data_IF_102012123116
#
_entry.id   IF_102012123116
#
_cell.length_a   1.000
_cell.length_b   1.000
_cell.length_c   1.000
_cell.angle_alpha   90.00
_cell.angle_beta   90.00
_cell.angle_gamma   90.00
#
_symmetry.space_group_name_H-M   'P 1'
#
loop_
_entity.id
_entity.type
_entity.pdbx_description
1 polymer ?
#
# COMPACT_ATOMS: atom_id res chain seq x y z
N UNK A 1 -33.91 -18.26 -21.81
CA UNK A 1 -33.52 -17.02 -20.35
C UNK A 1 -32.72 -17.91 -19.20
N UNK A 2 -33.12 -18.73 -18.43
CA UNK A 2 -32.74 -19.78 -17.19
C UNK A 2 -31.45 -19.78 -17.32
N UNK A 3 -30.98 -20.48 -18.62
CA UNK A 3 -29.75 -20.30 -19.18
C UNK A 3 -28.46 -18.99 -18.90
N UNK A 4 -28.97 -18.18 -19.56
CA UNK A 4 -28.30 -16.90 -19.69
C UNK A 4 -28.22 -16.69 -17.70
N UNK A 5 -29.08 -16.34 -17.54
CA UNK A 5 -29.26 -15.82 -15.89
C UNK A 5 -28.36 -16.82 -15.25
N UNK A 6 -27.89 -18.05 -15.20
CA UNK A 6 -26.97 -18.74 -14.31
C UNK A 6 -25.57 -18.73 -14.94
N UNK A 7 -24.92 -17.80 -16.22
CA UNK A 7 -24.46 -17.29 -16.04
C UNK A 7 -23.87 -16.02 -15.99
N UNK A 8 -24.49 -15.14 -16.07
CA UNK A 8 -24.64 -14.26 -15.42
C UNK A 8 -24.25 -14.15 -13.69
N UNK A 9 -25.26 -14.94 -13.26
CA UNK A 9 -25.22 -15.20 -11.73
C UNK A 9 -23.21 -15.79 -11.34
N UNK A 10 -22.61 -16.43 -12.19
CA UNK A 10 -21.51 -16.77 -12.18
C UNK A 10 -20.09 -16.23 -12.26
N UNK A 11 -20.64 -14.62 -13.48
CA UNK A 11 -19.38 -14.40 -13.41
C UNK A 11 -19.43 -13.03 -12.36
N UNK A 12 -20.87 -12.59 -12.21
CA UNK A 12 -21.18 -11.94 -10.50
C UNK A 12 -20.01 -12.82 -9.49
N UNK A 13 -20.26 -13.71 -8.76
CA UNK A 13 -19.61 -14.71 -8.10
C UNK A 13 -18.02 -14.62 -8.56
N UNK A 14 -17.88 -14.63 -9.50
CA UNK A 14 -16.02 -14.90 -9.68
C UNK A 14 -15.62 -13.47 -9.68
N UNK A 15 -16.63 -12.35 -10.23
CA UNK A 15 -15.65 -10.70 -10.01
C UNK A 15 -15.99 -10.67 -8.08
N UNK A 16 -16.84 -11.02 -7.51
CA UNK A 16 -17.43 -11.11 -5.96
C UNK A 16 -16.21 -11.28 -5.26
N UNK A 17 -15.18 -13.00 -5.99
CA UNK A 17 -14.26 -13.15 -5.25
C UNK A 17 -12.83 -13.04 -5.70
N UNK A 18 -12.90 -12.45 -6.64
CA UNK A 18 -11.73 -11.89 -7.16
C UNK A 18 -11.57 -10.45 -6.12
N UNK A 19 -12.32 -9.56 -6.25
CA UNK A 19 -12.59 -8.52 -5.06
C UNK A 19 -12.11 -8.76 -3.69
N UNK A 20 -13.02 -9.93 -3.23
CA UNK A 20 -12.84 -10.03 -1.79
C UNK A 20 -11.18 -10.78 -1.69
N UNK A 21 -10.45 -11.31 -2.62
CA UNK A 21 -8.94 -12.13 -2.68
C UNK A 21 -8.16 -10.22 -2.95
N UNK A 22 -8.47 -9.57 -3.61
CA UNK A 22 -7.89 -8.14 -3.37
C UNK A 22 -7.88 -7.36 -2.13
N UNK A 23 -9.05 -7.49 -1.19
CA UNK A 23 -9.13 -7.30 -0.37
C UNK A 23 -8.39 -7.67 1.08
N UNK A 24 -8.53 -9.11 0.57
CA UNK A 24 -7.13 -10.04 1.68
C UNK A 24 -5.88 -9.70 1.17
N UNK A 25 -5.55 -9.91 0.33
CA UNK A 25 -3.96 -9.50 0.06
C UNK A 25 -3.58 -8.03 0.73
N UNK A 26 -4.82 -7.09 0.59
CA UNK A 26 -4.54 -5.97 1.22
C UNK A 26 -4.69 -6.00 3.01
N UNK A 27 -4.93 -6.82 3.40
CA UNK A 27 -5.62 -6.76 4.46
C UNK A 27 -5.02 -7.53 5.90
N UNK A 28 -4.81 -8.67 5.07
CA UNK A 28 -4.33 -10.00 5.76
C UNK A 28 -2.66 -9.41 6.17
N UNK A 29 -1.72 -9.05 5.54
CA UNK A 29 -0.22 -8.91 6.22
C UNK A 29 -0.27 -7.76 7.07
N UNK A 30 -1.34 -7.22 7.05
CA UNK A 30 -1.43 -6.27 8.55
C UNK A 30 -1.57 -6.90 9.71
N UNK A 31 -2.32 -8.47 9.89
CA UNK A 31 -2.46 -9.24 11.07
C UNK A 31 -0.60 -9.38 11.26
N UNK A 32 0.25 -9.74 10.61
CA UNK A 32 1.55 -10.00 10.83
C UNK A 32 2.48 -9.10 11.28
N UNK A 33 2.14 -7.67 11.29
CA UNK A 33 2.78 -6.52 11.28
C UNK A 33 3.59 -5.92 9.98
N UNK A 34 2.77 -6.20 8.80
CA UNK A 34 3.22 -5.21 7.83
C UNK A 34 1.85 -4.54 7.38
N UNK A 35 2.73 -3.35 7.28
CA UNK A 35 1.58 -2.14 7.00
C UNK A 35 1.86 -2.26 5.31
N UNK A 36 0.87 -1.68 4.95
CA UNK A 36 0.48 -1.53 3.44
C UNK A 36 0.14 -0.29 3.12
N UNK A 37 0.30 0.54 2.44
CA UNK A 37 -0.16 1.99 1.89
C UNK A 37 -0.40 2.12 0.73
N UNK A 38 -0.74 2.48 -0.37
CA UNK A 38 -1.12 2.71 -1.53
C UNK A 38 -0.33 3.98 -1.76
N UNK A 39 0.36 4.13 -3.39
CA UNK A 39 1.39 4.88 -3.38
C UNK A 39 0.38 5.83 -4.29
N UNK A 40 0.38 7.31 -4.15
CA UNK A 40 -0.68 8.59 -3.99
C UNK A 40 0.12 9.09 -5.69
N UNK A 41 1.75 9.20 -5.27
CA UNK A 41 3.03 10.12 -6.03
C UNK A 41 3.77 9.15 -7.41
N UNK A 42 4.22 9.93 -7.80
CA UNK A 42 4.87 9.45 -8.75
C UNK A 42 6.78 9.94 -8.53
N UNK A 43 7.14 9.25 -7.09
CA UNK A 43 8.17 10.22 -6.86
C UNK A 43 9.14 8.99 -6.71
N UNK A 44 8.63 7.92 -6.35
CA UNK A 44 9.34 6.49 -6.55
C UNK A 44 9.06 5.75 -7.90
N UNK A 45 9.00 6.49 -9.05
CA UNK A 45 8.91 5.91 -10.52
C UNK A 45 10.27 6.58 -10.50
N UNK A 46 10.89 4.93 -11.50
CA UNK A 46 10.03 3.71 -12.35
C UNK A 46 10.29 2.49 -10.86
N UNK A 47 10.73 2.58 -9.84
CA UNK A 47 10.71 1.77 -8.80
C UNK A 47 9.61 0.79 -8.40
N UNK A 48 8.79 1.95 -7.90
CA UNK A 48 7.22 1.71 -7.56
C UNK A 48 6.49 2.84 -8.16
N UNK A 49 5.46 1.80 -9.08
CA UNK A 49 4.86 2.74 -9.65
C UNK A 49 3.25 3.06 -8.93
N UNK A 50 2.93 4.54 -9.34
CA UNK A 50 1.65 5.01 -8.76
C UNK A 50 0.56 3.93 -9.01
N UNK A 51 -0.13 3.88 -7.96
CA UNK A 51 -1.65 3.48 -7.47
C UNK A 51 -1.00 1.62 -7.20
N UNK A 52 0.32 1.37 -6.93
CA UNK A 52 0.78 -0.14 -6.33
C UNK A 52 0.15 0.26 -5.14
N UNK A 53 -0.12 -0.96 -4.69
CA UNK A 53 0.10 -1.55 -3.03
C UNK A 53 1.40 -1.78 -2.52
N UNK A 54 1.84 -1.25 -1.72
CA UNK A 54 3.55 -1.61 -0.70
C UNK A 54 2.66 -2.45 0.25
N UNK A 55 4.22 -2.66 0.61
CA UNK A 55 4.28 -4.08 1.78
C UNK A 55 5.63 -3.79 2.81
N UNK A 56 5.46 -3.09 3.93
CA UNK A 56 6.44 -2.81 5.03
C UNK A 56 6.36 -3.30 5.99
N UNK A 57 7.56 -3.31 6.48
CA UNK A 57 8.10 -4.03 7.48
C UNK A 57 8.81 -3.58 8.91
N UNK A 58 8.31 -3.25 10.28
CA UNK A 58 9.20 -2.64 10.87
C UNK A 58 10.55 -3.41 11.46
N UNK A 59 11.84 -2.58 11.36
CA UNK A 59 12.67 -3.47 11.11
C UNK A 59 14.18 -2.44 11.97
N UNK A 60 15.13 -3.33 12.80
CA UNK A 60 15.85 -2.37 13.39
C UNK A 60 16.55 -1.35 12.60
N UNK A 61 17.12 -0.04 13.56
CA UNK A 61 17.84 0.94 13.10
C UNK A 61 19.07 0.43 12.06
N UNK A 62 19.73 -0.51 12.84
CA UNK A 62 20.84 -1.05 11.86
C UNK A 62 20.89 -2.00 10.39
N UNK A 63 19.57 -2.06 10.64
CA UNK A 63 19.09 -3.24 9.40
C UNK A 63 18.74 -2.55 8.02
N UNK A 64 18.94 -1.15 8.22
CA UNK A 64 18.00 -0.17 7.09
C UNK A 64 19.77 0.62 6.98
N UNK A 65 19.93 0.39 5.73
CA UNK A 65 20.74 1.24 4.57
C UNK A 65 21.15 2.03 3.58
N UNK A 66 21.95 2.39 3.35
CA UNK A 66 21.65 3.33 2.26
C UNK A 66 21.61 2.85 0.94
N UNK A 67 20.10 2.76 0.07
CA UNK A 67 20.14 2.57 -0.75
C UNK A 67 18.73 1.29 -0.47
N UNK A 68 18.53 1.91 0.56
CA UNK A 68 17.39 1.02 1.20
C UNK A 68 15.87 1.95 0.69
N UNK A 69 14.79 1.19 0.44
CA UNK A 69 13.22 2.58 0.75
C UNK A 69 13.05 1.90 1.83
N UNK A 70 12.21 3.12 2.44
CA UNK A 70 11.44 3.57 3.74
C UNK A 70 10.30 4.24 3.48
N UNK A 71 9.53 4.33 4.57
CA UNK A 71 8.49 4.69 4.53
C UNK A 71 8.47 5.71 6.14
N UNK A 72 8.14 6.60 5.86
CA UNK A 72 7.96 7.52 7.37
C UNK A 72 7.04 8.12 7.01
N UNK A 73 6.65 8.98 8.46
CA UNK A 73 6.12 10.33 8.41
C UNK A 73 6.93 11.71 8.29
N UNK A 74 6.36 12.41 7.62
CA UNK A 74 6.88 13.97 7.41
C UNK A 74 5.95 14.77 7.80
N UNK A 75 6.38 15.30 9.17
CA UNK A 75 5.74 16.59 9.55
C UNK A 75 4.46 15.33 10.93
N UNK A 76 3.45 16.72 11.29
CA UNK A 76 2.95 15.80 11.84
C UNK A 76 1.21 15.17 11.94
N UNK A 77 1.20 15.50 10.68
CA UNK A 77 -0.17 15.21 9.58
C UNK A 77 -0.19 13.63 8.94
N UNK A 78 -1.54 12.66 9.09
CA UNK A 78 -1.34 11.34 8.25
C UNK A 78 -1.15 11.65 7.17
N UNK A 79 -1.55 12.68 6.49
CA UNK A 79 -1.47 13.29 4.92
C UNK A 79 0.59 13.25 5.00
N UNK A 80 1.12 13.18 5.60
CA UNK A 80 2.37 13.32 5.62
C UNK A 80 3.11 11.79 5.00
N UNK A 81 2.19 10.86 4.90
CA UNK A 81 3.26 9.36 4.72
C UNK A 81 4.18 9.21 3.72
N UNK A 82 5.38 9.14 3.83
CA UNK A 82 6.00 9.17 2.71
C UNK A 82 7.23 8.39 2.27
N UNK A 83 7.18 7.41 1.45
CA UNK A 83 7.69 6.13 1.02
C UNK A 83 8.91 6.70 0.35
N UNK A 84 10.36 6.64 0.43
CA UNK A 84 11.28 7.44 -0.09
C UNK A 84 12.83 6.32 0.15
N UNK A 85 13.96 6.51 -0.91
CA UNK A 85 15.03 5.74 -0.83
C UNK A 85 15.51 6.49 0.16
N UNK A 86 16.88 5.85 0.94
CA UNK A 86 17.94 6.48 1.99
C UNK A 86 19.12 6.56 0.75
N UNK A 87 19.53 7.96 1.03
CA UNK A 87 20.93 8.49 0.21
C UNK A 87 21.60 8.29 1.00
N UNK A 88 21.33 8.67 2.46
CA UNK A 88 22.84 8.96 3.73
C UNK A 88 22.00 8.24 4.85
N UNK A 89 22.85 7.87 5.97
CA UNK A 89 22.39 7.22 7.50
C UNK A 89 23.39 8.09 8.65
N UNK A 90 22.90 8.29 9.22
CA UNK A 90 23.87 9.35 10.44
C UNK A 90 23.36 8.36 11.67
N UNK A 91 24.76 7.24 11.64
CA UNK A 91 24.82 6.86 12.96
C UNK A 91 24.54 7.49 14.41
N UNK A 92 25.05 9.09 14.84
CA UNK A 92 24.71 9.74 15.61
C UNK A 92 24.11 10.18 16.04
N UNK A 93 22.81 10.47 14.76
CA UNK A 93 21.51 10.86 15.42
C UNK A 93 20.42 10.00 15.00
N UNK A 94 20.70 8.95 14.63
CA UNK A 94 19.75 8.16 14.40
C UNK A 94 18.82 8.25 13.37
N UNK A 95 19.43 9.13 12.36
CA UNK A 95 18.83 9.56 11.18
C UNK A 95 18.83 9.09 9.76
N UNK A 96 18.01 9.33 8.55
CA UNK A 96 18.20 9.12 7.20
C UNK A 96 17.85 10.37 6.54
N UNK A 97 18.76 10.16 5.55
CA UNK A 97 18.78 11.59 4.31
C UNK A 97 17.69 10.61 3.66
N UNK A 98 16.67 10.81 3.04
CA UNK A 98 15.76 10.45 1.88
C UNK A 98 15.63 11.02 0.62
N UNK A 99 15.81 10.05 -0.20
CA UNK A 99 14.98 10.87 -1.82
C UNK A 99 14.18 10.02 -2.49
N UNK A 100 13.06 10.75 -2.77
CA UNK A 100 12.60 9.99 -4.28
C UNK A 100 13.32 9.86 -5.51
N UNK A 101 12.59 8.37 -5.88
CA UNK A 101 13.89 7.89 -7.10
C UNK A 101 13.98 8.71 -8.02
N UNK A 102 12.60 9.63 -8.67
CA UNK A 102 12.17 10.89 -9.81
C UNK A 102 12.47 11.76 -9.62
N UNK A 103 12.75 12.11 -7.97
CA UNK A 103 13.34 13.50 -7.66
C UNK A 103 14.74 13.94 -8.34
N UNK A 104 14.61 15.58 -8.32
CA UNK A 104 15.60 15.83 -8.33
C UNK A 104 16.97 16.15 -7.28
N UNK A 105 16.01 16.79 -6.41
CA UNK A 105 17.13 16.86 -5.04
C UNK A 105 16.39 15.88 -4.10
N UNK A 106 17.17 15.76 -3.02
CA UNK A 106 17.17 15.10 -1.60
C UNK A 106 15.76 16.23 -1.27
N UNK A 107 15.07 15.20 0.04
CA UNK A 107 13.94 15.86 1.18
C UNK A 107 14.56 16.31 1.76
N UNK A 108 13.74 18.07 1.86
CA UNK A 108 14.18 18.33 3.14
C UNK A 108 13.88 18.02 4.04
N UNK A 109 14.87 18.22 5.30
CA UNK A 109 15.27 17.16 6.66
C UNK A 109 15.58 16.25 6.67
N UNK A 110 16.20 15.62 7.61
CA UNK A 110 16.60 14.09 8.12
C UNK A 110 15.27 14.06 8.72
N UNK A 111 14.95 12.26 8.38
CA UNK A 111 13.83 11.44 8.90
C UNK A 111 14.68 10.51 10.33
N UNK A 112 14.19 10.82 11.30
CA UNK A 112 14.24 9.78 12.09
C UNK A 112 13.79 8.76 12.50
N UNK A 113 14.84 7.66 12.96
CA UNK A 113 14.59 6.27 13.18
C UNK A 113 13.03 6.30 13.82
N UNK A 114 12.75 7.19 14.69
CA UNK A 114 11.37 7.02 15.15
C UNK A 114 9.95 7.37 14.38
N UNK A 115 10.16 8.23 13.25
CA UNK A 115 9.24 8.33 12.56
C UNK A 115 9.55 7.51 11.00
N UNK A 116 10.63 6.57 11.14
CA UNK A 116 10.26 5.12 10.37
C UNK A 116 8.95 4.15 10.50
N UNK A 117 8.45 4.19 9.98
CA UNK A 117 7.26 3.31 9.68
C UNK A 117 7.59 2.10 9.28
N UNK A 118 8.52 1.80 8.64
CA UNK A 118 8.76 0.15 8.14
C UNK A 118 10.02 0.64 6.74
N UNK A 119 10.61 -0.60 6.53
CA UNK A 119 11.30 -0.29 5.50
C UNK A 119 10.38 -1.13 4.23
N UNK A 120 10.29 -0.83 3.41
CA UNK A 120 9.83 -1.69 2.26
C UNK A 120 10.51 -2.74 1.77
N UNK A 121 9.56 -3.87 1.06
CA UNK A 121 10.29 -5.48 1.12
C UNK A 121 9.31 -5.22 -0.45
N UNK A 122 8.46 -5.33 -0.74
CA UNK A 122 7.93 -5.64 -2.60
C UNK A 122 6.06 -5.02 -2.52
N UNK A 123 5.82 -4.65 -4.09
CA UNK A 123 4.50 -3.77 -3.81
C UNK A 123 4.12 -4.51 -5.22
N UNK A 124 2.44 -4.90 -5.12
CA UNK A 124 2.05 -4.85 -6.45
C UNK A 124 1.75 -3.74 -6.77
N UNK A 125 1.42 -3.75 -8.59
CA UNK A 125 0.99 -2.59 -9.03
C UNK A 125 -0.64 -2.44 -9.46
N UNK A 126 -1.06 -1.46 -9.12
CA UNK A 126 -2.80 -1.20 -9.54
C UNK A 126 -3.51 -1.54 -8.78
N UNK A 127 -3.24 -3.05 -7.66
CA UNK A 127 -4.22 -2.57 -6.31
C UNK A 127 -4.52 -1.53 -5.55
N UNK A 128 -3.34 -0.81 -5.46
CA UNK A 128 -3.98 0.27 -4.16
C UNK A 128 -4.98 1.05 -4.97
N UNK A 129 -4.64 1.56 -6.71
CA UNK A 129 -5.58 2.28 -7.18
C UNK A 129 -6.94 2.07 -7.16
N UNK A 130 -7.15 0.36 -7.25
CA UNK A 130 -8.49 -0.32 -7.35
C UNK A 130 -9.20 -0.42 -5.82
N UNK A 131 -8.75 -0.23 -4.63
CA UNK A 131 -9.07 -0.22 -3.47
C UNK A 131 -9.04 1.09 -3.26
N UNK A 132 -8.76 2.04 -3.49
CA UNK A 132 -9.35 2.98 -3.64
C UNK A 132 -10.16 3.63 -4.33
N UNK A 133 -10.23 3.06 -5.59
CA UNK A 133 -11.69 3.15 -5.72
C UNK A 133 -12.61 2.61 -5.58
N UNK A 134 -12.96 1.54 -4.94
CA UNK A 134 -13.47 0.86 -3.98
C UNK A 134 -14.33 1.02 -3.23
N UNK A 135 -13.25 1.72 -2.21
CA UNK A 135 -13.20 2.49 -1.16
C UNK A 135 -14.39 4.21 -1.58
N UNK A 136 -13.40 4.61 -2.45
CA UNK A 136 -14.51 6.13 -3.14
C UNK A 136 -15.58 5.97 -3.29
N UNK A 137 -16.01 4.74 -3.83
CA UNK A 137 -17.23 4.75 -4.68
C UNK A 137 -18.38 3.45 -3.84
N UNK A 138 -17.98 3.70 -2.33
CA UNK A 138 -18.52 2.30 -1.26
C UNK A 138 -18.89 1.41 -2.17
N UNK A 139 -18.68 0.91 -3.32
CA UNK A 139 -18.34 -0.28 -4.02
C UNK A 139 -18.57 -1.68 -2.28
N UNK A 140 -18.01 -1.19 -1.81
CA UNK A 140 -17.53 -2.52 -1.07
C UNK A 140 -19.01 -3.14 -0.12
N UNK A 141 -19.74 -1.81 0.03
CA UNK A 141 -21.18 -2.69 0.73
C UNK A 141 -22.13 -2.95 -0.01
N UNK A 142 -22.34 -2.86 -1.53
CA UNK A 142 -22.81 -3.60 -2.29
C UNK A 142 -22.43 -4.92 -2.38
N UNK A 143 -21.04 -5.38 -2.54
CA UNK A 143 -20.69 -6.56 -1.91
C UNK A 143 -20.72 -7.38 -0.92
N UNK A 144 -20.86 -6.41 0.14
CA UNK A 144 -21.25 -7.15 1.36
C UNK A 144 -22.75 -7.56 1.30
N UNK A 145 -23.57 -6.76 0.85
CA UNK A 145 -24.93 -6.91 1.03
C UNK A 145 -25.03 -8.32 0.06
N UNK A 146 -24.42 -8.61 -1.23
CA UNK A 146 -24.50 -9.45 -2.39
C UNK A 146 -23.79 -11.05 -1.69
N UNK A 147 -22.89 -10.63 -1.24
CA UNK A 147 -22.60 -11.89 -0.05
C UNK A 147 -23.49 -12.51 1.04
N UNK A 148 -23.83 -11.59 1.43
CA UNK A 148 -24.78 -11.71 2.80
C UNK A 148 -26.30 -12.97 2.01
N UNK A 149 -26.88 -12.10 1.18
CA UNK A 149 -28.24 -12.55 0.16
C UNK A 149 -27.70 -13.71 -0.53
N UNK A 150 -26.68 -14.22 -1.13
CA UNK A 150 -26.21 -15.09 -1.54
C UNK A 150 -25.41 -16.60 -1.04
N UNK A 151 -25.73 -16.16 0.52
CA UNK A 151 -25.77 -17.40 1.80
C UNK A 151 -27.04 -18.15 1.75
N UNK A 152 -28.33 -17.59 1.71
CA UNK A 152 -29.45 -17.40 1.55
C UNK A 152 -30.14 -17.72 0.67
N UNK A 153 -29.72 -17.45 -0.68
CA UNK A 153 -29.99 -18.57 -1.97
C UNK A 153 -29.57 -19.40 -2.67
#
# INVERSE_FOLDING_TARGET
MKKALKVGYRLLNIAVYIIVFMIIIATVPRLFGIKTYTVLSGSMTPTIPIGSIIYDKKIDFNDINVGDVITFKAGDSEDGIVTHRVVAKDENSKSFTTKGDANASEDQGQVKYEDVIGKYNFHIPFIGRFLMTLKESKAYIFIALFIIISIFI
#
